data_IF_975274654834
#
_entry.id   IF_975274654834
#
_cell.length_a   1.000
_cell.length_b   1.000
_cell.length_c   1.000
_cell.angle_alpha   90.00
_cell.angle_beta   90.00
_cell.angle_gamma   90.00
#
_symmetry.space_group_name_H-M   'P 1'
#
loop_
_entity.id
_entity.type
_entity.pdbx_description
1 polymer ?
#
# COMPACT_ATOMS: atom_id res chain seq x y z
N UNK A 1 13.49 32.83 14.49
CA UNK A 1 12.42 33.60 12.87
C UNK A 1 10.94 32.70 13.87
N UNK A 2 10.18 33.82 14.08
CA UNK A 2 9.17 33.12 15.17
C UNK A 2 7.58 33.00 14.15
N UNK A 3 7.03 31.81 14.57
CA UNK A 3 6.22 31.17 14.38
C UNK A 3 5.14 32.11 13.52
N UNK A 4 4.91 33.24 14.11
CA UNK A 4 4.02 34.36 13.62
C UNK A 4 4.48 34.90 12.16
N UNK A 5 5.97 34.93 11.74
CA UNK A 5 6.16 35.31 10.76
C UNK A 5 6.00 34.17 9.63
N UNK A 6 6.07 32.77 9.76
CA UNK A 6 5.96 32.06 8.59
C UNK A 6 4.31 31.65 8.05
N UNK A 7 3.44 32.46 8.66
CA UNK A 7 1.99 31.94 8.42
C UNK A 7 1.59 33.12 8.03
N UNK A 8 2.71 34.18 7.61
CA UNK A 8 1.97 35.11 7.24
C UNK A 8 2.79 35.45 6.04
N UNK A 9 3.79 34.86 5.63
CA UNK A 9 4.23 34.79 4.49
C UNK A 9 3.94 33.96 3.35
N UNK A 10 2.87 34.17 2.41
CA UNK A 10 2.21 33.06 1.48
C UNK A 10 2.93 32.43 1.04
N UNK A 11 4.11 32.46 0.02
CA UNK A 11 4.75 31.81 -0.80
C UNK A 11 5.56 30.67 0.73
N UNK A 12 6.00 30.98 1.26
CA UNK A 12 6.56 29.99 2.35
C UNK A 12 5.25 29.20 2.77
N UNK A 13 4.22 29.68 2.98
CA UNK A 13 2.83 29.23 3.78
C UNK A 13 2.63 27.72 2.58
N UNK A 14 2.48 28.02 1.52
CA UNK A 14 2.29 27.62 0.24
C UNK A 14 3.33 26.16 0.04
N UNK A 15 4.18 26.41 0.27
CA UNK A 15 6.00 25.66 0.05
C UNK A 15 5.19 24.42 1.07
N UNK A 16 5.63 24.45 2.48
CA UNK A 16 4.98 24.29 3.85
C UNK A 16 3.48 22.79 3.49
N UNK A 17 2.45 23.74 3.08
CA UNK A 17 1.57 22.47 2.55
C UNK A 17 1.47 22.14 1.58
N UNK A 18 2.41 21.93 0.71
CA UNK A 18 2.70 21.27 -0.59
C UNK A 18 3.50 20.24 -0.17
N UNK A 19 4.56 20.28 0.78
CA UNK A 19 5.42 19.59 1.04
C UNK A 19 4.85 18.65 1.54
N UNK A 20 4.60 18.55 3.07
CA UNK A 20 3.41 17.80 3.79
C UNK A 20 2.83 17.11 2.96
N UNK A 21 1.82 18.17 2.43
CA UNK A 21 1.17 16.71 1.14
C UNK A 21 2.04 15.64 0.26
N UNK A 22 2.92 16.05 -0.12
CA UNK A 22 3.64 15.18 -0.41
C UNK A 22 4.41 14.58 0.05
N UNK A 23 4.87 14.84 1.54
CA UNK A 23 5.58 13.87 1.85
C UNK A 23 4.47 12.48 2.67
N UNK A 24 3.38 13.12 2.83
CA UNK A 24 2.07 12.10 3.46
C UNK A 24 2.01 11.47 2.50
N UNK A 25 1.90 11.96 0.93
CA UNK A 25 1.65 10.72 -0.28
C UNK A 25 2.35 9.72 -0.29
N UNK A 26 4.16 9.89 -0.31
CA UNK A 26 4.80 9.08 -0.31
C UNK A 26 4.81 8.54 0.61
N UNK A 27 4.46 8.36 1.94
CA UNK A 27 4.82 7.59 3.14
C UNK A 27 3.61 6.58 2.77
N UNK A 28 2.14 7.09 2.14
CA UNK A 28 1.09 6.02 2.16
C UNK A 28 0.83 5.70 1.12
N UNK A 29 1.77 5.91 -0.12
CA UNK A 29 2.06 5.14 -1.32
C UNK A 29 3.08 3.62 -1.08
N UNK A 30 4.02 4.14 -0.18
CA UNK A 30 5.04 3.24 0.52
C UNK A 30 4.25 2.23 1.18
N UNK A 31 3.74 2.46 2.11
CA UNK A 31 2.95 1.62 3.21
C UNK A 31 1.52 0.73 1.98
N UNK A 32 1.14 1.51 1.42
CA UNK A 32 0.17 0.78 0.61
C UNK A 32 0.98 -0.37 -0.50
N UNK A 33 2.34 0.27 -0.85
CA UNK A 33 2.70 -0.77 -1.44
C UNK A 33 3.12 -2.06 -0.65
N UNK A 34 3.68 -2.28 0.23
CA UNK A 34 4.17 -3.23 1.14
C UNK A 34 3.01 -4.06 1.76
N UNK A 35 1.76 -3.46 2.17
CA UNK A 35 0.68 -4.24 2.39
C UNK A 35 0.08 -4.93 0.99
N UNK A 36 0.01 -4.62 0.14
CA UNK A 36 -0.39 -5.29 -1.28
C UNK A 36 0.85 -6.49 -1.42
N UNK A 37 1.79 -5.94 -1.40
CA UNK A 37 3.13 -7.10 -1.18
C UNK A 37 2.42 -8.05 -0.14
N UNK A 38 2.79 -7.86 0.99
CA UNK A 38 2.01 -8.68 1.90
C UNK A 38 0.67 -9.75 1.56
N UNK A 39 -0.08 -8.75 1.44
CA UNK A 39 -1.30 -9.49 1.03
C UNK A 39 -1.42 -10.82 -0.20
N UNK A 40 -0.35 -10.51 -1.15
CA UNK A 40 -0.62 -11.68 -2.13
C UNK A 40 0.41 -12.09 -2.06
N UNK A 41 1.22 -12.25 -0.99
CA UNK A 41 2.28 -13.60 -0.05
C UNK A 41 1.46 -14.29 0.53
N UNK A 42 0.95 -13.95 1.37
CA UNK A 42 -0.41 -14.29 2.63
C UNK A 42 -1.42 -15.30 1.83
N UNK A 43 -1.83 -14.70 0.92
CA UNK A 43 -3.08 -15.48 -0.09
C UNK A 43 -2.42 -16.55 -0.85
N UNK A 44 -0.81 -16.33 -1.35
CA UNK A 44 -0.46 -17.93 -2.06
C UNK A 44 -0.11 -18.89 -0.91
N UNK A 45 0.46 -18.49 0.60
CA UNK A 45 0.80 -19.20 1.52
C UNK A 45 -0.73 -20.25 1.23
N UNK A 46 -2.04 -19.06 1.56
CA UNK A 46 -3.25 -19.71 2.24
C UNK A 46 -3.79 -20.54 0.89
N UNK A 47 -3.88 -20.55 -0.24
CA UNK A 47 -3.60 -21.32 -1.35
C UNK A 47 -3.25 -23.03 -1.44
N UNK A 48 -1.61 -22.25 -1.00
CA UNK A 48 -0.62 -23.69 -0.65
C UNK A 48 -1.29 -24.72 0.23
N UNK A 49 -1.67 -24.11 1.28
CA UNK A 49 -2.32 -24.47 2.18
C UNK A 49 -3.32 -25.50 2.28
N UNK A 50 -4.47 -24.92 2.03
CA UNK A 50 -5.64 -25.27 0.81
C UNK A 50 -5.81 -26.44 0.37
N UNK A 51 -4.89 -26.12 -0.80
CA UNK A 51 -4.77 -27.51 -2.14
C UNK A 51 -4.13 -28.81 -0.61
N UNK A 52 -2.71 -28.56 -0.12
CA UNK A 52 -2.50 -28.99 0.78
C UNK A 52 -3.59 -30.10 1.69
N UNK A 53 -4.18 -29.32 2.80
CA UNK A 53 -5.63 -29.89 3.05
C UNK A 53 -6.48 -30.49 2.20
N UNK A 54 -6.78 -30.80 0.84
CA UNK A 54 -7.50 -31.23 -0.09
C UNK A 54 -9.04 -30.00 -0.58
N UNK A 55 -8.84 -29.26 0.54
CA UNK A 55 -10.28 -28.45 0.47
C UNK A 55 -10.80 -27.57 -1.23
N UNK A 56 -9.31 -27.40 -1.20
CA UNK A 56 -9.13 -26.72 -2.81
C UNK A 56 -8.27 -27.61 -4.21
N UNK A 57 -8.91 -27.93 -5.05
CA UNK A 57 -8.32 -28.47 -6.33
C UNK A 57 -7.01 -27.62 -7.09
N UNK A 58 -5.70 -27.97 -7.31
CA UNK A 58 -4.78 -27.63 -7.88
C UNK A 58 -5.57 -26.53 -8.74
N UNK A 59 -6.08 -27.02 -9.88
CA UNK A 59 -6.78 -26.03 -10.91
C UNK A 59 -7.96 -25.14 -10.45
N UNK A 60 -8.56 -24.92 -9.46
CA UNK A 60 -8.97 -24.12 -8.89
C UNK A 60 -7.88 -22.94 -8.01
N UNK A 61 -7.04 -23.60 -7.73
CA UNK A 61 -6.03 -22.85 -7.10
C UNK A 61 -5.07 -22.04 -8.12
N UNK A 62 -4.85 -22.86 -8.99
CA UNK A 62 -3.92 -22.11 -9.89
C UNK A 62 -5.12 -20.80 -10.94
N UNK A 63 -6.38 -21.06 -10.61
CA UNK A 63 -7.60 -20.30 -11.23
C UNK A 63 -7.68 -18.93 -10.10
N UNK A 64 -7.28 -19.20 -8.95
CA UNK A 64 -7.41 -18.03 -7.94
C UNK A 64 -6.04 -17.46 -8.07
N UNK A 65 -4.97 -17.89 -8.51
CA UNK A 65 -3.88 -16.91 -8.30
C UNK A 65 -3.41 -16.17 -9.65
N UNK A 66 -4.47 -16.81 -10.66
CA UNK A 66 -4.64 -15.98 -11.89
C UNK A 66 -5.65 -14.62 -11.56
N UNK A 67 -6.84 -15.01 -10.96
CA UNK A 67 -7.69 -13.81 -10.85
C UNK A 67 -6.90 -12.50 -10.03
N UNK A 68 -6.51 -12.96 -9.28
CA UNK A 68 -5.57 -11.78 -8.27
C UNK A 68 -4.66 -11.01 -9.13
N UNK A 69 -3.68 -11.78 -10.64
CA UNK A 69 -3.11 -11.01 -10.67
C UNK A 69 -3.39 -10.07 -11.66
N UNK A 70 -4.42 -9.83 -11.83
CA UNK A 70 -5.00 -8.90 -12.93
C UNK A 70 -5.45 -7.51 -11.50
#
# INVERSE_FOLDING_TARGET
>A
MPLADLLHNEDTLALVVMGTIALTWIVSATVAGVMKTSAKEKSRREIAAFIAEGSISPEQGERLMRARDK
#
